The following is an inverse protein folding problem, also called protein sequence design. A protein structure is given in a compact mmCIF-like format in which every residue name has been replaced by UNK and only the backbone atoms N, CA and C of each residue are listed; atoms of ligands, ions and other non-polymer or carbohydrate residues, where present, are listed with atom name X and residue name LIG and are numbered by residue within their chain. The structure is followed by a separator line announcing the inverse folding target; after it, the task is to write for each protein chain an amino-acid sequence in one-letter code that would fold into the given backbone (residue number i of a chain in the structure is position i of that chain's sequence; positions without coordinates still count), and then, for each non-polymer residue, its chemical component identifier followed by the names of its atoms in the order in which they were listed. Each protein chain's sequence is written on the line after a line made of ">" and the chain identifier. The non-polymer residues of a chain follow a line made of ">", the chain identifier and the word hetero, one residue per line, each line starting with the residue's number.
data_IF_184212452519
#
_entry.id   IF_184212452519
#
_cell.length_a   1.000
_cell.length_b   1.000
_cell.length_c   1.000
_cell.angle_alpha   90.00
_cell.angle_beta   90.00
_cell.angle_gamma   90.00
#
_symmetry.space_group_name_H-M   'P 1'
#
loop_
_entity.id
_entity.type
_entity.pdbx_description
1 polymer ?
#
# COMPACT_ATOMS: atom_id res chain seq x y z
N UNK A 1 43.17 26.37 -15.40
CA UNK A 1 41.45 25.63 -15.55
C UNK A 1 41.08 24.80 -14.52
N UNK A 2 40.57 25.53 -13.98
CA UNK A 2 39.58 24.93 -12.70
C UNK A 2 38.88 24.77 -12.72
N UNK A 3 37.80 23.61 -12.71
CA UNK A 3 36.54 23.12 -12.93
C UNK A 3 35.79 23.56 -11.65
N UNK A 4 34.58 24.25 -11.58
CA UNK A 4 34.10 24.80 -10.68
C UNK A 4 32.36 24.22 -10.94
N UNK A 5 32.98 22.35 -10.47
CA UNK A 5 31.84 21.73 -9.66
C UNK A 5 31.34 22.13 -8.20
N UNK A 6 30.46 22.86 -7.99
CA UNK A 6 30.22 22.74 -6.28
C UNK A 6 29.03 24.07 -6.50
N UNK A 7 27.78 23.94 -6.83
CA UNK A 7 26.84 24.92 -6.11
C UNK A 7 25.14 24.23 -6.59
N UNK A 8 25.40 23.01 -7.18
CA UNK A 8 23.87 22.36 -7.61
C UNK A 8 23.47 21.77 -7.13
N UNK A 9 23.89 20.74 -5.51
CA UNK A 9 23.44 19.73 -4.32
C UNK A 9 22.13 20.16 -3.79
N UNK A 10 21.60 21.38 -3.88
CA UNK A 10 20.56 22.28 -3.52
C UNK A 10 19.16 21.04 -4.28
N UNK A 11 19.70 21.61 -6.30
CA UNK A 11 18.99 21.72 -6.69
C UNK A 11 18.17 20.17 -7.41
N UNK A 12 19.66 19.44 -7.30
CA UNK A 12 19.45 18.05 -7.30
C UNK A 12 18.60 17.35 -6.52
N UNK A 13 18.26 17.56 -4.98
CA UNK A 13 17.67 16.97 -4.46
C UNK A 13 16.69 17.18 -4.27
N UNK A 14 16.03 18.27 -4.40
CA UNK A 14 14.72 19.05 -4.84
C UNK A 14 14.04 18.66 -6.18
N UNK A 15 14.99 18.29 -7.47
CA UNK A 15 14.46 17.51 -8.88
C UNK A 15 14.24 15.90 -8.40
N UNK A 16 15.01 15.36 -7.68
CA UNK A 16 14.77 13.83 -7.23
C UNK A 16 13.70 13.78 -6.69
N UNK A 17 13.21 14.47 -5.59
CA UNK A 17 11.73 14.52 -4.59
C UNK A 17 10.68 14.56 -5.42
N UNK A 18 10.70 15.63 -6.24
CA UNK A 18 10.02 16.02 -7.19
C UNK A 18 9.58 14.86 -8.17
N UNK A 19 10.60 13.89 -8.34
CA UNK A 19 10.41 12.77 -9.49
C UNK A 19 9.75 11.84 -8.75
N UNK A 20 10.05 12.05 -7.73
CA UNK A 20 9.66 10.61 -6.73
C UNK A 20 8.61 10.44 -6.49
N UNK A 21 7.73 12.16 -6.14
CA UNK A 21 6.56 12.14 -6.10
C UNK A 21 5.57 11.65 -6.91
N UNK A 22 6.10 12.58 -8.49
CA UNK A 22 5.41 12.05 -9.89
C UNK A 22 5.59 10.95 -10.18
N UNK A 23 6.36 10.10 -9.77
CA UNK A 23 6.64 8.50 -9.75
C UNK A 23 5.67 7.93 -9.28
N UNK A 24 5.41 8.26 -7.64
CA UNK A 24 4.26 7.37 -6.65
C UNK A 24 3.34 7.68 -7.21
N UNK A 25 2.84 8.91 -7.42
CA UNK A 25 1.29 9.72 -8.39
C UNK A 25 1.19 8.53 -9.83
N UNK A 26 2.10 8.79 -10.38
CA UNK A 26 2.05 7.97 -11.64
C UNK A 26 1.45 6.33 -11.30
N UNK A 27 2.29 5.67 -10.59
CA UNK A 27 2.00 4.46 -10.13
C UNK A 27 0.68 4.09 -9.80
N UNK A 28 0.20 5.05 -8.55
CA UNK A 28 -1.10 4.82 -7.91
C UNK A 28 -1.92 5.05 -8.76
N UNK A 29 -2.05 6.36 -9.41
CA UNK A 29 -3.22 6.40 -10.85
C UNK A 29 -3.06 5.70 -11.20
N UNK A 30 -2.11 4.43 -11.68
CA UNK A 30 -1.96 3.82 -12.63
C UNK A 30 -2.96 2.36 -12.47
N UNK A 31 -2.44 1.96 -10.84
CA UNK A 31 -3.30 1.03 -10.34
C UNK A 31 -4.63 1.09 -9.87
N UNK A 32 -4.83 2.33 -9.50
CA UNK A 32 -6.37 2.45 -9.33
C UNK A 32 -7.30 2.56 -11.21
N UNK A 33 -6.62 2.77 -12.05
CA UNK A 33 -7.32 2.24 -13.22
C UNK A 33 -7.28 1.46 -14.00
N UNK A 34 -6.66 0.17 -13.17
CA UNK A 34 -6.65 -0.94 -13.38
C UNK A 34 -7.95 -1.19 -13.16
N UNK A 35 -7.95 -1.14 -11.47
CA UNK A 35 -9.07 -1.87 -10.80
C UNK A 35 -10.15 -1.49 -11.40
N UNK A 36 -10.41 -0.02 -11.72
CA UNK A 36 -11.73 0.57 -12.23
C UNK A 36 -11.88 0.08 -13.33
N UNK A 37 -10.99 -0.70 -14.34
CA UNK A 37 -11.25 -1.35 -15.49
C UNK A 37 -11.69 -2.71 -15.23
N UNK A 38 -10.99 -3.93 -14.89
CA UNK A 38 -11.31 -4.67 -14.21
C UNK A 38 -13.00 -4.86 -13.30
N UNK A 39 -13.41 -3.70 -12.65
CA UNK A 39 -14.75 -3.62 -11.97
C UNK A 39 -15.87 -3.41 -13.50
N UNK A 40 -15.22 -2.38 -14.34
CA UNK A 40 -16.04 -2.10 -15.61
C UNK A 40 -16.20 -3.27 -16.26
N UNK A 41 -15.19 -4.15 -16.67
CA UNK A 41 -15.36 -5.42 -17.61
C UNK A 41 -15.88 -6.14 -16.48
N UNK A 42 -16.03 -6.36 -15.10
CA UNK A 42 -16.68 -7.47 -14.72
C UNK A 42 -18.71 -7.25 -14.55
N UNK A 43 -19.00 -5.86 -14.47
CA UNK A 43 -19.81 -5.22 -14.74
C UNK A 43 -20.76 -5.53 -16.18
N UNK A 44 -20.02 -5.34 -17.30
CA UNK A 44 -20.13 -5.60 -18.02
C UNK A 44 -20.21 -7.29 -19.14
N UNK A 45 -19.64 -7.89 -17.73
CA UNK A 45 -19.73 -9.47 -18.50
C UNK A 45 -20.95 -10.23 -17.43
N UNK A 46 -21.49 -10.00 -16.35
CA UNK A 46 -22.60 -10.05 -15.94
C UNK A 46 -24.02 -9.61 -16.44
N UNK A 47 -23.59 -8.26 -17.17
CA UNK A 47 -24.83 -7.80 -17.89
C UNK A 47 -24.72 -8.52 -19.03
N UNK A 48 -23.80 -8.23 -19.76
CA UNK A 48 -23.89 -9.69 -21.39
C UNK A 48 -24.85 -11.17 -21.08
N UNK A 49 -24.15 -11.51 -19.35
CA UNK A 49 -25.42 -12.85 -19.02
C UNK A 49 -26.51 -13.08 -19.32
N UNK A 50 -26.16 -11.80 -18.44
CA UNK A 50 -27.79 -11.22 -18.22
C UNK A 50 -28.92 -11.27 -19.24
N UNK A 51 -28.60 -10.80 -19.71
CA UNK A 51 -29.14 -10.48 -21.34
C UNK A 51 -29.09 -11.59 -21.86
N UNK A 52 -28.37 -12.50 -22.38
CA UNK A 52 -28.34 -14.27 -22.88
C UNK A 52 -29.11 -14.77 -22.21
N UNK A 53 -29.18 -15.09 -20.63
CA UNK A 53 -30.06 -15.24 -19.84
C UNK A 53 -31.31 -15.18 -20.18
N UNK A 54 -31.49 -13.84 -19.97
CA UNK A 54 -33.38 -13.86 -20.30
C UNK A 54 -33.64 -14.53 -21.80
N UNK A 55 -32.68 -14.28 -22.81
CA UNK A 55 -33.46 -14.52 -24.01
C UNK A 55 -33.69 -16.29 -23.85
N UNK A 56 -32.74 -17.21 -23.20
CA UNK A 56 -32.21 -18.25 -23.27
C UNK A 56 -33.51 -18.97 -22.55
N UNK A 57 -33.65 -18.35 -21.42
CA UNK A 57 -34.68 -18.71 -20.42
C UNK A 57 -36.37 -18.84 -21.23
N UNK A 58 -36.91 -18.36 -22.16
CA UNK A 58 -37.71 -18.05 -22.88
C UNK A 58 -38.13 -18.89 -24.12
N UNK A 59 -36.92 -19.56 -24.81
CA UNK A 59 -36.99 -20.71 -25.99
C UNK A 59 -37.19 -21.82 -25.35
N UNK A 60 -38.24 -22.81 -25.63
CA UNK A 60 -38.42 -24.09 -24.95
C UNK A 60 -37.40 -25.23 -25.20
N UNK A 61 -36.16 -24.81 -26.35
CA UNK A 61 -35.02 -25.38 -25.77
C UNK A 61 -34.21 -25.50 -24.56
N UNK A 62 -34.90 -25.85 -23.09
CA UNK A 62 -34.57 -25.15 -22.07
C UNK A 62 -33.56 -26.46 -21.34
N UNK A 63 -32.96 -27.37 -22.24
CA UNK A 63 -32.37 -28.48 -21.30
C UNK A 63 -30.79 -28.45 -22.13
N UNK A 64 -30.44 -27.15 -22.73
CA UNK A 64 -29.38 -27.17 -22.98
C UNK A 64 -28.48 -25.78 -22.91
N UNK A 65 -29.42 -25.26 -22.70
CA UNK A 65 -29.06 -23.75 -22.06
C UNK A 65 -28.61 -23.47 -20.39
N UNK A 66 -29.68 -24.74 -20.10
CA UNK A 66 -29.00 -24.74 -18.28
C UNK A 66 -28.07 -25.25 -17.62
N UNK A 67 -27.49 -26.29 -19.18
CA UNK A 67 -26.48 -26.42 -18.84
C UNK A 67 -24.84 -25.56 -19.35
N UNK A 68 -25.04 -24.77 -20.09
CA UNK A 68 -23.95 -23.64 -20.49
C UNK A 68 -24.29 -23.07 -19.12
N UNK A 69 -25.25 -22.35 -18.60
CA UNK A 69 -25.26 -21.55 -17.46
C UNK A 69 -24.71 -22.30 -16.14
N UNK A 70 -25.04 -23.47 -15.74
CA UNK A 70 -24.86 -24.19 -14.81
C UNK A 70 -23.26 -24.46 -14.60
N UNK A 71 -22.70 -24.49 -16.00
CA UNK A 71 -21.26 -24.63 -16.39
C UNK A 71 -20.76 -23.85 -16.45
N UNK A 72 -20.85 -22.20 -16.82
CA UNK A 72 -20.60 -20.94 -17.06
C UNK A 72 -20.36 -20.11 -15.58
N UNK A 73 -22.00 -19.90 -15.40
CA UNK A 73 -22.25 -19.08 -14.49
C UNK A 73 -21.50 -19.94 -13.15
N UNK A 74 -21.94 -20.44 -12.91
CA UNK A 74 -21.45 -21.20 -11.43
C UNK A 74 -20.02 -20.77 -11.30
N UNK A 75 -19.24 -21.00 -12.36
CA UNK A 75 -17.80 -20.99 -11.83
C UNK A 75 -17.38 -19.44 -11.88
N UNK A 76 -17.88 -18.79 -12.49
CA UNK A 76 -17.68 -17.10 -12.24
C UNK A 76 -17.98 -16.80 -10.64
N UNK A 77 -17.13 -16.49 -9.78
CA UNK A 77 -17.27 -16.15 -8.29
C UNK A 77 -17.68 -14.68 -8.32
N UNK A 78 -18.82 -14.43 -9.13
CA UNK A 78 -19.51 -13.11 -8.88
C UNK A 78 -20.85 -13.42 -7.77
N UNK A 79 -20.58 -12.95 -6.29
CA UNK A 79 -21.93 -12.96 -6.06
C UNK A 79 -22.76 -11.67 -6.37
N UNK A 80 -24.22 -12.64 -6.62
CA UNK A 80 -25.30 -12.49 -7.05
C UNK A 80 -26.62 -12.56 -6.34
N UNK A 81 -27.64 -11.75 -6.45
CA UNK A 81 -29.01 -12.01 -5.67
C UNK A 81 -29.82 -11.83 -6.62
N UNK A 82 -31.02 -12.51 -7.28
CA UNK A 82 -32.08 -12.15 -7.22
C UNK A 82 -33.39 -11.70 -6.97
N UNK A 83 -34.22 -11.13 -7.19
CA UNK A 83 -34.95 -10.23 -6.71
C UNK A 83 -36.30 -10.12 -7.73
N UNK A 84 -37.29 -10.07 -6.97
CA UNK A 84 -38.35 -9.72 -8.29
C UNK A 84 -38.89 -8.75 -8.79
N UNK A 85 -38.56 -7.57 -7.67
CA UNK A 85 -38.43 -6.10 -7.67
C UNK A 85 -37.20 -5.30 -6.83
N UNK A 86 -36.64 -4.53 -7.37
CA UNK A 86 -35.24 -3.68 -6.65
C UNK A 86 -35.17 -3.71 -5.11
N UNK A 87 -36.95 -3.15 -4.36
CA UNK A 87 -37.24 -3.41 -2.75
C UNK A 87 -37.75 -4.59 -2.75
N UNK A 88 -37.69 -5.79 -3.55
CA UNK A 88 -38.22 -6.73 -2.00
C UNK A 88 -37.63 -7.79 -1.89
N UNK A 89 -37.70 -8.64 -1.64
CA UNK A 89 -37.24 -10.00 -0.66
C UNK A 89 -36.45 -10.72 -2.11
N UNK A 90 -35.49 -11.34 -1.07
CA UNK A 90 -34.39 -12.04 -2.33
C UNK A 90 -35.13 -13.48 -2.68
N UNK A 91 -35.18 -13.87 -4.29
CA UNK A 91 -35.44 -14.90 -4.34
C UNK A 91 -34.76 -15.92 -4.63
N UNK A 92 -33.31 -15.50 -4.78
CA UNK A 92 -32.05 -16.65 -4.95
C UNK A 92 -30.58 -15.67 -4.99
N UNK A 93 -29.71 -17.06 -4.30
CA UNK A 93 -28.61 -15.81 -4.14
C UNK A 93 -27.54 -16.91 -4.43
N UNK A 94 -26.22 -16.76 -5.25
CA UNK A 94 -24.86 -17.55 -5.65
C UNK A 94 -23.92 -16.17 -4.85
N UNK A 95 -23.11 -17.66 -4.14
CA UNK A 95 -21.47 -16.89 -4.28
C UNK A 95 -21.39 -15.62 -2.94
N UNK A 96 -22.54 -15.37 -2.44
CA UNK A 96 -21.93 -14.53 -1.54
C UNK A 96 -21.76 -15.44 -0.10
N UNK A 97 -21.83 -17.07 0.06
CA UNK A 97 -21.19 -17.76 0.96
C UNK A 97 -22.10 -18.03 2.32
N UNK A 98 -23.52 -18.06 2.13
CA UNK A 98 -24.17 -18.42 2.67
C UNK A 98 -25.10 -19.63 1.82
N UNK A 99 -25.02 -20.59 2.45
CA UNK A 99 -26.10 -21.61 1.59
C UNK A 99 -27.32 -21.30 0.67
N UNK A 100 -27.25 -22.03 -0.32
CA UNK A 100 -28.87 -21.65 -1.73
C UNK A 100 -29.57 -22.35 -1.70
N UNK A 101 -29.85 -23.08 -0.56
CA UNK A 101 -30.95 -23.85 -0.58
C UNK A 101 -31.43 -23.20 1.07
N UNK A 102 -30.61 -22.46 1.84
CA UNK A 102 -31.39 -22.20 2.90
C UNK A 102 -32.50 -21.27 2.98
N UNK A 103 -33.80 -21.05 2.92
CA UNK A 103 -34.46 -20.42 2.89
C UNK A 103 -35.30 -20.06 4.11
N UNK A 104 -34.53 -19.87 5.15
CA UNK A 104 -34.82 -20.02 6.54
C UNK A 104 -35.22 -18.59 6.72
N UNK A 105 -36.22 -18.13 7.25
CA UNK A 105 -36.35 -16.05 7.49
C UNK A 105 -35.11 -15.52 8.06
N UNK A 106 -34.19 -16.16 9.16
CA UNK A 106 -33.35 -15.71 9.60
C UNK A 106 -32.26 -15.29 8.90
N UNK A 107 -31.61 -16.51 7.74
CA UNK A 107 -30.96 -16.08 6.44
C UNK A 107 -31.37 -15.17 5.12
N UNK A 108 -32.40 -15.27 4.98
CA UNK A 108 -32.92 -14.02 4.58
C UNK A 108 -32.86 -12.47 4.65
N UNK A 109 -32.73 -12.66 5.89
CA UNK A 109 -32.48 -11.12 7.02
C UNK A 109 -31.10 -10.94 6.47
N UNK A 110 -30.21 -11.75 6.34
CA UNK A 110 -28.35 -11.59 6.11
C UNK A 110 -28.56 -11.51 4.55
N UNK A 111 -29.23 -11.97 3.65
CA UNK A 111 -29.22 -12.04 2.41
C UNK A 111 -29.91 -10.70 1.93
N UNK A 112 -30.36 -9.98 2.50
CA UNK A 112 -31.18 -9.15 2.13
C UNK A 112 -30.27 -7.63 3.18
N UNK A 113 -29.21 -7.91 3.88
CA UNK A 113 -28.59 -7.18 4.25
C UNK A 113 -27.35 -7.17 3.16
N UNK A 114 -26.61 -8.08 2.57
CA UNK A 114 -26.04 -8.26 1.59
C UNK A 114 -26.00 -8.18 0.00
N UNK A 115 -27.80 -7.83 0.08
CA UNK A 115 -28.25 -7.01 -0.84
C UNK A 115 -28.46 -5.55 -1.31
N UNK A 116 -28.46 -4.88 -0.27
CA UNK A 116 -28.55 -4.06 0.09
C UNK A 116 -27.07 -3.21 0.37
N UNK A 117 -26.23 -3.73 0.46
CA UNK A 117 -24.52 -3.49 0.28
C UNK A 117 -24.01 -3.67 -1.26
N UNK A 118 -24.22 -4.49 -1.78
CA UNK A 118 -24.49 -4.30 -3.43
C UNK A 118 -24.91 -3.61 -3.97
N UNK A 119 -26.06 -3.29 -3.34
CA UNK A 119 -26.96 -1.76 -3.94
C UNK A 119 -26.45 -0.84 -4.04
N UNK A 120 -25.66 -0.58 -2.74
CA UNK A 120 -25.43 1.21 -2.33
C UNK A 120 -23.83 0.87 -3.50
N UNK A 121 -23.25 0.02 -3.50
CA UNK A 121 -22.20 0.29 -4.35
C UNK A 121 -22.61 -0.18 -5.94
N UNK A 122 -23.15 -0.81 -6.29
CA UNK A 122 -23.70 -1.17 -7.94
C UNK A 122 -25.11 -0.99 -8.03
N UNK A 123 -25.26 -0.61 -9.32
CA UNK A 123 -26.83 -0.46 -9.72
C UNK A 123 -27.79 -1.69 -9.73
N UNK A 124 -28.77 -2.28 -9.42
CA UNK A 124 -29.06 -3.69 -9.88
C UNK A 124 -29.56 -3.47 -11.58
N UNK A 125 -29.00 -4.79 -12.26
CA UNK A 125 -29.23 -5.06 -13.28
C UNK A 125 -30.72 -5.66 -13.43
N UNK A 126 -31.53 -4.83 -14.50
CA UNK A 126 -33.43 -5.29 -14.83
C UNK A 126 -33.17 -6.50 -15.71
N UNK A 127 -33.14 -8.10 -15.38
CA UNK A 127 -33.66 -8.88 -16.53
C UNK A 127 -34.59 -8.17 -17.40
N UNK A 128 -34.64 -8.22 -18.54
CA UNK A 128 -35.89 -7.80 -19.51
C UNK A 128 -36.05 -8.51 -20.44
N UNK A 129 -37.51 -9.05 -20.86
CA UNK A 129 -37.56 -9.88 -21.94
C UNK A 129 -38.50 -9.03 -22.66
N UNK A 130 -38.45 -9.05 -24.34
CA UNK A 130 -39.37 -7.96 -25.04
C UNK A 130 -40.30 -6.79 -24.32
N UNK A 131 -39.34 -6.19 -23.56
CA UNK A 131 -39.51 -5.25 -23.11
C UNK A 131 -40.75 -5.17 -21.58
N UNK A 132 -40.19 -6.41 -20.84
CA UNK A 132 -40.90 -6.29 -19.90
C UNK A 132 -39.78 -7.18 -18.74
N UNK A 133 -39.69 -6.73 -17.66
CA UNK A 133 -38.87 -6.75 -17.11
C UNK A 133 -39.31 -7.71 -16.21
N UNK A 134 -38.80 -9.17 -16.15
CA UNK A 134 -38.67 -10.04 -15.07
C UNK A 134 -38.05 -10.20 -13.19
N UNK A 135 -36.97 -10.01 -13.69
CA UNK A 135 -36.52 -9.65 -11.93
C UNK A 135 -35.30 -8.93 -11.96
N UNK A 136 -34.84 -8.47 -11.04
CA UNK A 136 -33.33 -8.05 -10.99
C UNK A 136 -32.07 -8.56 -10.58
N UNK A 137 -31.04 -8.15 -11.25
CA UNK A 137 -29.81 -8.58 -10.83
C UNK A 137 -29.11 -7.88 -9.86
N UNK A 138 -28.54 -8.64 -8.83
CA UNK A 138 -28.17 -7.44 -7.28
C UNK A 138 -26.50 -8.23 -6.92
N UNK A 139 -25.80 -7.30 -7.47
CA UNK A 139 -24.48 -7.72 -7.96
C UNK A 139 -23.18 -7.49 -7.21
N UNK A 140 -22.17 -7.87 -6.69
CA UNK A 140 -20.98 -7.50 -5.69
C UNK A 140 -20.42 -7.71 -6.67
N UNK A 141 -19.04 -6.86 -5.67
CA UNK A 141 -17.45 -7.13 -6.59
C UNK A 141 -17.00 -8.41 -6.24
N UNK A 142 -16.39 -8.99 -6.90
CA UNK A 142 -15.43 -10.73 -6.57
C UNK A 142 -14.68 -10.39 -5.33
N UNK A 143 -14.20 -11.48 -4.88
CA UNK A 143 -13.47 -11.35 -3.83
C UNK A 143 -12.05 -11.03 -4.40
N UNK A 144 -11.64 -11.17 -5.71
CA UNK A 144 -10.19 -10.32 -6.09
C UNK A 144 -10.38 -8.77 -6.12
N UNK A 145 -11.48 -8.70 -7.12
CA UNK A 145 -10.98 -6.99 -6.93
C UNK A 145 -11.62 -6.30 -5.82
N UNK A 146 -12.19 -7.08 -4.76
CA UNK A 146 -12.04 -6.80 -3.07
C UNK A 146 -10.84 -6.48 -2.84
N UNK A 147 -9.81 -7.67 -3.00
CA UNK A 147 -8.55 -7.16 -2.81
C UNK A 147 -7.69 -6.24 -3.33
N UNK A 148 -7.88 -6.34 -4.69
CA UNK A 148 -7.23 -5.65 -5.68
C UNK A 148 -7.50 -3.83 -5.26
N UNK A 149 -8.90 -3.77 -4.48
CA UNK A 149 -8.65 -2.65 -4.00
C UNK A 149 -8.18 -2.01 -3.10
N UNK A 150 -7.38 -3.21 -2.39
CA UNK A 150 -6.68 -3.15 -1.12
C UNK A 150 -5.48 -2.70 -1.72
N UNK A 151 -4.82 -2.83 -3.08
CA UNK A 151 -3.43 -2.50 -3.30
C UNK A 151 -2.81 -1.40 -2.94
N UNK A 152 -3.64 -0.05 -3.36
CA UNK A 152 -3.59 1.40 -3.39
C UNK A 152 -2.88 1.70 -1.49
N UNK A 153 -3.64 0.91 -1.00
CA UNK A 153 -2.97 1.30 0.27
C UNK A 153 -1.94 0.71 0.88
N UNK A 154 -1.66 -0.76 0.36
CA UNK A 154 -0.66 -1.47 0.61
C UNK A 154 0.79 -0.85 -0.30
N UNK A 155 0.50 -0.03 -1.19
CA UNK A 155 1.44 0.63 -2.20
C UNK A 155 2.01 1.78 -1.32
N UNK A 156 0.96 2.44 -0.82
CA UNK A 156 1.35 3.79 0.53
C UNK A 156 2.17 3.09 1.27
N UNK A 157 1.49 2.31 2.12
CA UNK A 157 2.59 1.43 2.85
C UNK A 157 3.97 1.23 2.80
N UNK A 158 4.02 0.35 1.82
CA UNK A 158 5.90 0.25 1.18
C UNK A 158 6.20 1.40 1.05
N UNK A 159 5.63 2.52 0.04
CA UNK A 159 6.08 3.91 0.07
C UNK A 159 6.88 4.09 1.05
N UNK A 160 5.58 4.06 2.32
CA UNK A 160 6.01 5.26 3.45
C UNK A 160 7.47 4.42 4.06
N UNK A 161 7.30 2.63 3.82
CA UNK A 161 8.06 2.16 4.98
C UNK A 161 9.81 2.64 4.09
N UNK A 162 9.63 2.99 2.86
CA UNK A 162 11.13 2.78 2.50
C UNK A 162 11.27 4.56 2.69
N UNK A 163 10.67 5.38 2.84
CA UNK A 163 10.66 6.86 3.00
C UNK A 163 11.32 6.75 4.89
N UNK A 164 10.45 6.09 5.83
CA UNK A 164 11.21 5.81 6.91
C UNK A 164 11.80 5.13 7.37
N UNK A 165 12.73 4.34 6.82
CA UNK A 165 14.06 3.14 6.48
C UNK A 165 15.17 4.25 5.66
N UNK A 166 14.97 5.30 5.05
CA UNK A 166 15.81 6.04 4.58
C UNK A 166 15.90 7.77 5.12
N UNK A 167 15.21 7.56 6.32
CA UNK A 167 14.82 9.09 7.42
C UNK A 167 15.81 8.19 8.27
N UNK A 168 15.84 6.98 9.05
CA UNK A 168 16.48 6.62 9.99
C UNK A 168 17.82 6.65 9.34
N UNK A 169 18.00 6.01 8.07
CA UNK A 169 19.44 5.72 7.71
C UNK A 169 20.49 6.99 7.97
N UNK A 170 19.35 7.66 7.27
CA UNK A 170 20.09 9.08 7.03
C UNK A 170 20.46 9.71 8.27
N UNK A 171 19.86 9.95 9.39
CA UNK A 171 19.82 10.08 10.98
C UNK A 171 20.97 9.49 11.65
N UNK A 172 21.12 8.04 11.14
CA UNK A 172 22.39 7.51 11.58
C UNK A 172 23.35 7.84 11.02
N UNK A 173 23.71 7.88 9.89
CA UNK A 173 24.91 8.72 9.06
C UNK A 173 25.13 9.83 9.48
N UNK A 174 24.71 10.99 10.05
CA UNK A 174 24.52 12.09 10.15
C UNK A 174 25.00 11.96 11.61
N UNK A 175 23.99 11.31 12.49
CA UNK A 175 24.57 10.81 13.89
C UNK A 175 26.34 10.89 14.31
N UNK A 176 26.39 10.00 13.27
CA UNK A 176 27.94 8.97 12.54
C UNK A 176 29.02 10.03 12.42
N UNK A 177 28.54 10.56 11.63
CA UNK A 177 29.55 11.52 11.09
C UNK A 177 29.93 12.79 12.23
N UNK A 178 28.72 12.94 12.86
CA UNK A 178 29.24 14.20 14.11
C UNK A 178 30.20 13.71 14.94
N UNK A 179 29.97 12.21 15.30
CA UNK A 179 30.39 11.64 16.73
C UNK A 179 32.05 11.30 15.86
N UNK A 180 32.24 10.80 15.19
CA UNK A 180 33.39 10.81 13.98
C UNK A 180 34.74 12.37 14.31
N UNK A 181 33.90 13.66 13.38
CA UNK A 181 34.43 15.06 13.90
C UNK A 181 34.33 15.04 15.01
N UNK A 182 33.59 14.85 16.08
CA UNK A 182 34.57 15.04 17.61
C UNK A 182 35.75 14.41 18.14
N UNK A 183 35.64 12.90 17.96
CA UNK A 183 36.38 12.53 18.40
C UNK A 183 37.94 12.45 17.78
N UNK A 184 37.97 12.96 16.41
CA UNK A 184 38.79 13.50 15.46
C UNK A 184 39.61 15.14 16.32
N UNK A 185 38.06 16.01 16.44
CA UNK A 185 38.57 16.99 17.37
C UNK A 185 39.39 16.94 18.87
N UNK A 186 38.92 15.62 19.49
CA UNK A 186 39.17 15.90 21.05
C UNK A 186 40.80 14.79 20.83
N UNK A 187 41.07 14.07 19.77
CA UNK A 187 42.46 13.76 19.41
C UNK A 187 43.50 14.84 18.93
N UNK A 188 43.26 16.01 18.10
CA UNK A 188 43.80 16.37 17.70
C UNK A 188 44.09 17.64 18.84
N UNK A 189 43.59 18.01 19.55
CA UNK A 189 43.15 18.84 21.04
C UNK A 189 43.89 18.25 21.80
N UNK A 190 44.46 16.75 22.52
CA UNK A 190 44.87 15.92 23.49
C UNK A 190 46.45 16.25 22.86
N UNK A 191 46.25 16.24 21.44
CA UNK A 191 47.94 16.08 20.67
C UNK A 191 48.51 17.92 21.16
N UNK A 192 47.51 18.79 20.94
CA UNK A 192 48.05 20.55 20.87
C UNK A 192 48.32 20.69 22.46
N UNK A 193 47.88 20.03 23.36
CA UNK A 193 47.43 20.22 25.06
C UNK A 193 48.60 19.21 25.02
N UNK A 194 49.02 18.66 24.90
CA UNK A 194 50.91 17.83 25.54
C UNK A 194 51.87 18.75 24.82
N UNK A 195 51.87 19.05 24.12
CA UNK A 195 52.93 19.87 23.38
C UNK A 195 53.59 21.08 24.78
N UNK A 196 52.69 21.65 24.89
CA UNK A 196 53.11 22.93 26.13
C UNK A 196 52.97 22.02 26.88
N UNK A 197 51.90 20.80 28.13
CA UNK A 197 52.41 20.99 29.60
C UNK A 197 53.56 20.06 29.44
N UNK A 198 53.96 19.09 28.65
CA UNK A 198 55.20 18.31 28.68
C UNK A 198 56.50 19.44 28.75
N UNK A 199 56.43 20.60 27.90
CA UNK A 199 57.57 21.68 28.26
C UNK A 199 57.42 21.93 29.73
N UNK A 200 56.53 22.15 30.15
CA UNK A 200 55.94 23.04 31.52
C UNK A 200 56.66 22.36 32.38
N UNK A 201 56.09 20.74 32.66
CA UNK A 201 56.31 19.53 33.30
C UNK A 201 58.09 19.77 33.10
N UNK A 202 58.59 19.80 31.87
CA UNK A 202 60.24 19.94 31.90
C UNK A 202 60.60 21.21 32.86
N UNK A 203 60.39 22.31 32.47
CA UNK A 203 60.57 23.17 33.37
C UNK A 203 60.11 22.87 34.87
N UNK A 204 59.30 22.62 35.28
CA UNK A 204 58.72 22.20 36.86
C UNK A 204 60.27 21.24 37.65
N UNK A 205 60.55 20.33 36.29
CA UNK A 205 61.64 19.60 36.96
C UNK A 205 62.98 19.90 37.17
N UNK A 206 63.30 20.86 36.11
CA UNK A 206 64.66 21.85 35.94
C UNK A 206 64.53 22.66 37.63
N UNK A 207 63.47 23.27 37.83
CA UNK A 207 63.42 24.22 38.97
C UNK A 207 63.76 23.09 40.35
N UNK A 208 63.22 21.88 40.67
CA UNK A 208 63.05 21.22 41.65
C UNK A 208 64.30 20.41 41.73
N UNK A 209 65.32 20.74 40.70
CA UNK A 209 66.75 20.17 40.55
C UNK A 209 67.94 21.08 40.94
N UNK A 210 67.28 21.94 40.86
CA UNK A 210 68.04 23.69 41.04
C UNK A 210 68.31 23.66 42.72
N UNK A 211 66.61 23.78 42.82
CA UNK A 211 66.38 23.74 44.78
C UNK A 211 66.88 22.73 45.56
N UNK A 212 67.38 21.86 44.89
CA UNK A 212 68.23 20.70 45.96
C UNK A 212 69.06 21.04 46.77
N UNK A 213 69.05 20.98 48.10
CA UNK A 213 70.74 21.60 48.28
C UNK A 213 71.69 20.75 47.77
N UNK A 214 72.76 21.19 47.68
CA UNK A 214 73.89 20.33 47.56
C UNK A 214 74.39 19.59 48.62
N UNK A 215 74.11 18.06 48.43
CA UNK A 215 75.22 17.35 49.04
C UNK A 215 76.45 17.20 48.96
N UNK A 216 77.43 17.92 49.72
CA UNK A 216 78.91 17.70 49.82
C UNK A 216 79.34 16.06 50.30
N UNK A 217 79.33 15.35 48.58
CA UNK A 217 80.07 13.74 48.85
C UNK A 217 80.73 13.95 49.62
N UNK A 218 81.97 14.03 51.20
CA UNK A 218 83.04 13.97 51.47
C UNK A 218 83.20 12.32 51.67
N UNK A 219 84.26 12.29 50.82
CA UNK A 219 85.13 11.30 50.68
C UNK A 219 85.44 10.15 51.83
#
# INVERSE_FOLDING_TARGET
>A
MKIRIYHHSGNIKRILIFVAIVLIFALLRYSQNIVNRLREDSTNLVRFYAEFFAEAATDETSQDFSFIFDQIIRKISIPMVLSQEVDKKPTAWKGIGLDEEDIADENLVKVQSIMNEMDYSNQPIPLKYNGKILQYIHYGDTKLIKRLKMLPFVEIAVVGLFIFLGYMGFHVIRSSEKRSIWVGMAKETAHQLGTPLSSMMGWLELLKIKDRPFEEVNE
#
